data_IF_912225827738
#
_entry.id   IF_912225827738
#
_cell.length_a   1.000
_cell.length_b   1.000
_cell.length_c   1.000
_cell.angle_alpha   90.00
_cell.angle_beta   90.00
_cell.angle_gamma   90.00
#
_symmetry.space_group_name_H-M   'P 1'
#
loop_
_entity.id
_entity.type
_entity.pdbx_description
1 polymer ?
#
# COMPACT_ATOMS: atom_id res chain seq x y z
N UNK A 1 16.72 -6.19 -3.27
CA UNK A 1 15.13 -5.89 -2.85
C UNK A 1 15.15 -5.19 -1.56
N UNK A 2 14.99 -6.16 -0.68
CA UNK A 2 15.16 -6.05 0.65
C UNK A 2 15.75 -4.61 1.51
N UNK A 3 17.25 -4.60 1.20
CA UNK A 3 18.13 -3.87 1.75
C UNK A 3 17.66 -2.23 1.24
N UNK A 4 16.90 -2.59 -0.07
CA UNK A 4 16.26 -0.84 -0.72
C UNK A 4 15.12 -0.44 -0.06
N UNK A 5 14.17 -1.69 0.19
CA UNK A 5 12.65 -1.30 0.89
C UNK A 5 13.07 -0.94 2.59
N UNK A 6 14.27 -1.38 3.30
CA UNK A 6 14.51 -1.57 4.05
C UNK A 6 15.24 0.28 4.69
N UNK A 7 15.77 0.55 3.72
CA UNK A 7 16.68 2.00 3.59
C UNK A 7 15.60 3.01 3.85
N UNK A 8 14.17 2.65 2.45
CA UNK A 8 13.06 3.43 2.60
C UNK A 8 12.39 3.27 3.24
N UNK A 9 12.14 2.65 3.89
CA UNK A 9 11.01 2.64 4.98
C UNK A 9 11.62 3.44 6.35
N UNK A 10 13.21 3.13 6.76
CA UNK A 10 13.93 4.20 7.79
C UNK A 10 13.53 5.67 7.57
N UNK A 11 13.15 6.32 6.22
CA UNK A 11 12.97 7.27 6.11
C UNK A 11 11.77 7.90 6.09
N UNK A 12 10.78 7.10 6.32
CA UNK A 12 9.33 7.24 6.97
C UNK A 12 9.45 7.75 8.16
N UNK A 13 8.64 8.90 8.41
CA UNK A 13 8.53 9.57 10.22
C UNK A 13 8.13 8.14 10.73
N UNK A 14 8.73 8.43 12.28
CA UNK A 14 7.97 7.21 13.33
C UNK A 14 6.93 7.16 13.94
N UNK A 15 6.08 8.61 13.83
CA UNK A 15 4.79 9.15 14.22
C UNK A 15 3.81 8.88 12.92
N UNK A 16 4.41 8.82 12.02
CA UNK A 16 3.23 8.36 10.75
C UNK A 16 2.57 7.08 10.40
N UNK A 17 2.00 6.57 10.24
CA UNK A 17 1.22 5.38 9.26
C UNK A 17 1.65 4.79 8.25
N UNK A 18 2.86 3.73 8.36
CA UNK A 18 3.53 3.00 7.31
C UNK A 18 2.76 1.68 7.17
N UNK A 19 2.47 1.74 5.89
CA UNK A 19 1.78 0.74 5.20
C UNK A 19 2.70 0.36 3.81
N UNK A 20 2.84 -1.23 4.28
CA UNK A 20 4.23 -1.31 2.40
C UNK A 20 3.14 -2.38 1.72
N UNK A 21 3.15 -2.17 0.29
CA UNK A 21 2.10 -2.87 -0.35
C UNK A 21 2.59 -3.13 -1.95
N UNK A 22 2.85 -4.10 -2.42
CA UNK A 22 3.83 -4.42 -3.30
C UNK A 22 3.38 -6.18 -4.03
N UNK A 23 3.38 -6.58 -5.34
CA UNK A 23 4.09 -7.33 -5.93
C UNK A 23 5.45 -7.82 -5.13
N UNK A 24 5.99 -8.98 -4.53
CA UNK A 24 7.08 -9.09 -4.00
C UNK A 24 7.22 -10.92 -4.58
N UNK A 25 6.54 -11.24 -5.34
CA UNK A 25 6.93 -12.89 -5.72
C UNK A 25 6.87 -13.83 -4.38
N UNK A 26 6.29 -13.47 -3.44
CA UNK A 26 6.02 -14.06 -2.27
C UNK A 26 5.19 -15.21 -1.92
N UNK A 27 5.12 -16.42 -1.59
CA UNK A 27 4.01 -17.39 -0.46
C UNK A 27 3.88 -17.07 0.81
N UNK A 28 3.38 -16.43 1.02
CA UNK A 28 3.25 -16.80 3.17
C UNK A 28 2.55 -17.89 3.49
N UNK A 29 3.15 -19.01 4.11
CA UNK A 29 2.29 -19.95 4.75
C UNK A 29 1.35 -19.93 5.73
N UNK A 30 0.98 -20.95 6.36
CA UNK A 30 0.13 -20.82 7.75
C UNK A 30 1.00 -20.83 9.43
N UNK A 31 2.13 -21.11 8.81
CA UNK A 31 2.76 -21.59 9.93
C UNK A 31 2.57 -20.95 11.32
N UNK A 32 3.11 -21.33 12.73
CA UNK A 32 2.17 -21.29 13.55
C UNK A 32 3.88 -20.23 14.15
N UNK A 33 5.11 -20.81 13.63
CA UNK A 33 6.25 -20.11 14.38
C UNK A 33 6.58 -18.44 13.61
N UNK A 34 5.55 -18.23 12.64
CA UNK A 34 5.70 -16.75 12.34
C UNK A 34 4.71 -15.91 12.83
N UNK A 35 4.05 -16.31 14.23
CA UNK A 35 2.98 -15.38 14.50
C UNK A 35 3.61 -14.69 15.54
N UNK A 36 3.20 -13.29 15.92
CA UNK A 36 2.10 -12.41 15.12
C UNK A 36 2.66 -12.32 13.95
N UNK A 37 3.47 -12.16 13.13
CA UNK A 37 3.54 -11.47 11.81
C UNK A 37 2.72 -11.77 10.67
N UNK A 38 2.51 -12.92 10.83
CA UNK A 38 1.29 -13.78 9.62
C UNK A 38 0.31 -14.35 10.12
N UNK A 39 -1.10 -13.77 9.81
CA UNK A 39 -2.13 -14.73 10.18
C UNK A 39 -2.72 -16.28 9.45
N UNK A 40 -3.91 -16.84 10.01
CA UNK A 40 -4.11 -18.26 10.09
C UNK A 40 -4.84 -18.48 8.34
N UNK A 41 -4.84 -17.47 7.97
CA UNK A 41 -6.29 -17.41 6.69
C UNK A 41 -5.06 -16.99 5.61
N UNK A 42 -3.82 -17.23 5.47
CA UNK A 42 -3.17 -16.71 4.23
C UNK A 42 -3.57 -17.79 3.35
N UNK A 43 -3.60 -17.55 1.76
CA UNK A 43 -3.79 -18.53 0.69
C UNK A 43 -3.39 -19.80 0.51
N UNK A 44 -1.75 -19.65 0.97
CA UNK A 44 -0.78 -21.18 1.14
C UNK A 44 -0.46 -21.67 2.31
N UNK A 45 -0.12 -23.13 2.27
CA UNK A 45 0.07 -23.68 3.84
C UNK A 45 1.40 -23.51 4.15
N UNK A 46 2.71 -23.36 3.36
CA UNK A 46 3.99 -23.14 3.59
C UNK A 46 4.14 -21.74 2.89
N UNK A 47 5.29 -20.97 3.58
CA UNK A 47 6.46 -20.00 2.99
C UNK A 47 7.18 -20.80 2.45
N UNK A 48 7.16 -19.91 0.90
CA UNK A 48 8.77 -20.07 0.40
C UNK A 48 9.50 -19.48 0.50
N UNK A 49 10.90 -19.54 -0.03
CA UNK A 49 11.95 -18.80 0.39
C UNK A 49 11.59 -17.25 0.58
N UNK A 50 11.43 -16.68 -0.77
CA UNK A 50 11.34 -15.11 -0.68
C UNK A 50 9.83 -14.97 0.35
N UNK A 51 9.31 -15.46 0.57
CA UNK A 51 8.22 -15.39 2.31
C UNK A 51 8.95 -15.27 3.11
N UNK A 52 9.83 -15.84 3.69
CA UNK A 52 10.97 -16.38 4.95
C UNK A 52 11.59 -15.02 4.79
N UNK A 53 12.07 -14.40 3.54
CA UNK A 53 12.84 -13.13 3.65
C UNK A 53 11.67 -12.05 3.86
N UNK A 54 10.66 -11.97 3.31
CA UNK A 54 9.80 -10.72 3.77
C UNK A 54 8.81 -11.53 5.29
N UNK A 55 8.96 -12.09 6.19
CA UNK A 55 8.74 -12.52 7.01
C UNK A 55 9.70 -12.11 8.20
N UNK A 56 11.04 -12.11 7.60
CA UNK A 56 12.51 -11.83 8.43
C UNK A 56 12.13 -10.09 8.70
N UNK A 57 12.15 -9.69 7.42
CA UNK A 57 12.09 -8.06 7.54
C UNK A 57 10.71 -7.59 7.49
N UNK A 58 9.49 -8.38 7.94
CA UNK A 58 8.21 -7.81 8.97
C UNK A 58 8.64 -8.26 10.47
N UNK A 59 9.32 -8.93 10.60
CA UNK A 59 9.91 -9.08 12.08
C UNK A 59 10.41 -8.34 12.68
N UNK A 60 11.90 -7.77 11.62
CA UNK A 60 12.62 -7.03 11.97
C UNK A 60 12.24 -5.25 12.38
N UNK A 61 11.44 -5.11 11.66
CA UNK A 61 10.14 -3.90 11.75
C UNK A 61 8.86 -3.98 12.18
N UNK A 62 8.88 -4.90 13.70
CA UNK A 62 7.42 -5.10 14.11
C UNK A 62 5.95 -4.81 12.66
N UNK A 63 6.58 -5.42 11.72
CA UNK A 63 5.06 -5.44 10.95
C UNK A 63 4.30 -6.14 11.09
N UNK A 64 3.08 -6.33 10.57
CA UNK A 64 2.44 -7.53 10.42
C UNK A 64 1.99 -7.73 8.70
N UNK A 65 1.64 -8.78 7.82
CA UNK A 65 1.38 -9.08 6.75
C UNK A 65 -0.11 -9.44 6.80
N UNK A 66 -0.59 -8.51 6.82
CA UNK A 66 -2.28 -8.31 6.78
C UNK A 66 -3.01 -9.00 6.46
N UNK A 67 -2.15 -9.13 4.66
CA UNK A 67 -3.10 -9.90 3.81
C UNK A 67 -3.23 -11.19 3.70
N UNK A 68 -2.66 -11.90 5.36
CA UNK A 68 -2.85 -13.34 5.81
C UNK A 68 -3.86 -13.30 7.00
N UNK A 69 -4.46 -12.37 7.53
CA UNK A 69 -5.25 -12.26 8.40
C UNK A 69 -6.79 -12.70 8.74
N UNK A 70 -6.82 -12.42 7.28
CA UNK A 70 -8.32 -12.16 6.92
C UNK A 70 -9.20 -13.71 6.95
N UNK A 71 -10.19 -13.66 7.10
CA UNK A 71 -11.11 -15.60 6.33
C UNK A 71 -11.70 -15.15 5.08
N UNK A 72 -11.52 -15.33 4.32
CA UNK A 72 -11.61 -15.48 2.73
C UNK A 72 -11.76 -16.49 2.18
N UNK A 73 -13.24 -16.74 0.92
CA UNK A 73 -12.75 -17.70 0.31
C UNK A 73 -11.81 -17.40 -1.02
N UNK A 74 -11.17 -18.60 -1.66
CA UNK A 74 -10.16 -18.75 -2.20
C UNK A 74 -10.04 -17.36 -3.70
N UNK A 75 -11.31 -17.28 -4.08
CA UNK A 75 -11.41 -15.89 -5.29
C UNK A 75 -11.26 -14.61 -4.20
N UNK A 76 -10.87 -14.08 -3.10
CA UNK A 76 -10.67 -13.04 -2.58
C UNK A 76 -8.91 -12.99 -2.21
N UNK A 77 -8.09 -14.33 -2.16
CA UNK A 77 -7.12 -14.43 -1.45
C UNK A 77 -5.87 -14.33 -3.01
N UNK A 78 -6.31 -15.59 -3.50
CA UNK A 78 -5.37 -15.11 -4.39
C UNK A 78 -5.28 -13.23 -5.71
N UNK A 79 -4.45 -13.25 -5.88
CA UNK A 79 -3.45 -11.87 -6.79
C UNK A 79 -3.16 -11.97 -7.92
N UNK A 80 -2.65 -13.23 -8.42
CA UNK A 80 -2.38 -13.20 -9.87
C UNK A 80 -2.55 -14.62 -10.19
N UNK A 81 -3.08 -14.70 -11.47
CA UNK A 81 -2.91 -16.13 -12.54
C UNK A 81 -2.02 -16.84 -13.33
N UNK A 82 -1.95 -17.75 -13.38
CA UNK A 82 -0.73 -17.59 -13.90
C UNK A 82 -1.44 -17.98 -15.57
N UNK A 83 -0.60 -18.05 -16.81
CA UNK A 83 -0.85 -18.60 -18.12
C UNK A 83 -1.57 -20.18 -18.30
N UNK A 84 -1.32 -21.07 -17.22
CA UNK A 84 -1.59 -22.13 -16.70
C UNK A 84 -3.10 -22.28 -16.10
N UNK A 85 -3.63 -21.27 -15.39
CA UNK A 85 -4.95 -21.03 -14.62
C UNK A 85 -4.52 -21.29 -13.15
N UNK A 86 -3.57 -21.02 -12.86
CA UNK A 86 -3.00 -21.60 -11.68
C UNK A 86 -3.06 -19.85 -10.88
N UNK A 87 -3.76 -20.26 -9.50
CA UNK A 87 -3.99 -18.70 -8.96
C UNK A 87 -3.06 -19.26 -7.62
N UNK A 88 -1.92 -17.86 -7.61
CA UNK A 88 -1.10 -17.39 -6.61
C UNK A 88 -1.46 -16.17 -5.81
N UNK A 89 -1.08 -16.20 -4.33
CA UNK A 89 -1.25 -14.52 -3.25
C UNK A 89 -0.09 -14.71 -3.50
N UNK A 90 0.53 -13.57 -4.18
CA UNK A 90 2.04 -13.05 -4.40
C UNK A 90 2.25 -11.29 -4.09
N UNK A 91 1.28 -10.23 -4.06
CA UNK A 91 0.93 -9.52 -3.72
C UNK A 91 0.29 -8.79 -2.02
N UNK A 92 1.28 -8.44 -1.65
CA UNK A 92 1.20 -8.42 0.32
C UNK A 92 1.00 -7.06 0.60
N UNK A 93 0.11 -7.14 1.72
CA UNK A 93 -0.20 -5.90 2.38
C UNK A 93 0.32 -5.84 3.88
N UNK A 94 1.23 -5.22 4.32
CA UNK A 94 1.75 -4.72 5.62
C UNK A 94 1.73 -3.94 6.58
N UNK A 95 1.14 -3.30 7.22
CA UNK A 95 1.50 -2.14 8.16
C UNK A 95 2.08 -2.32 9.27
N UNK A 96 2.13 -1.65 9.96
CA UNK A 96 3.52 -1.50 11.18
C UNK A 96 2.36 -1.93 12.49
N UNK A 97 3.12 -2.59 13.45
CA UNK A 97 1.86 -3.19 14.40
C UNK A 97 1.50 -2.15 15.30
N UNK A 98 2.01 -1.18 15.30
CA UNK A 98 1.05 -0.11 16.68
C UNK A 98 -0.33 0.36 15.86
N UNK A 99 -0.15 -0.10 14.10
CA UNK A 99 -1.71 -0.27 13.45
C UNK A 99 -2.36 -0.62 13.09
N UNK A 100 -1.98 -2.08 13.78
CA UNK A 100 -2.49 -3.62 13.23
C UNK A 100 -3.91 -3.43 13.28
N UNK A 101 -4.61 -2.91 13.89
CA UNK A 101 -6.27 -2.63 13.96
C UNK A 101 -6.85 -1.69 12.92
N UNK A 102 -5.78 -0.72 12.66
CA UNK A 102 -6.62 -0.23 10.98
C UNK A 102 -6.75 -0.30 9.76
N UNK A 103 -6.28 -1.62 9.71
CA UNK A 103 -6.89 -2.16 8.35
C UNK A 103 -7.58 -3.18 9.40
N UNK A 104 -8.91 -3.20 8.53
CA UNK A 104 -9.78 -3.93 8.95
C UNK A 104 -10.38 -5.16 7.65
N UNK A 105 -9.98 -4.86 6.78
CA UNK A 105 -10.14 -6.12 5.54
C UNK A 105 -9.30 -5.96 4.65
N UNK A 106 -8.49 -6.61 4.10
CA UNK A 106 -7.69 -6.97 3.22
C UNK A 106 -8.43 -8.47 2.18
N UNK A 107 -8.66 -7.96 0.58
CA UNK A 107 -8.88 -8.70 -0.29
C UNK A 107 -8.95 -8.71 -1.64
N UNK A 108 -8.69 -9.33 -2.55
CA UNK A 108 -8.75 -9.08 -3.85
C UNK A 108 -10.51 -8.56 -4.47
N UNK A 109 -10.21 -8.12 -5.45
CA UNK A 109 -10.92 -7.50 -6.47
C UNK A 109 -11.02 -7.69 -7.78
N UNK A 110 -12.12 -9.30 -8.59
CA UNK A 110 -11.57 -9.60 -10.12
C UNK A 110 -12.26 -8.47 -10.83
N UNK A 111 -13.53 -7.81 -10.71
CA UNK A 111 -14.53 -7.05 -11.86
C UNK A 111 -13.43 -6.11 -12.06
N UNK A 112 -12.47 -5.46 -11.65
CA UNK A 112 -11.34 -4.51 -12.05
C UNK A 112 -10.80 -4.92 -13.82
N UNK A 113 -10.80 -4.17 -14.58
CA UNK A 113 -9.98 -4.63 -15.93
C UNK A 113 -8.76 -3.65 -15.80
N UNK A 114 -7.59 -4.12 -14.73
CA UNK A 114 -6.56 -3.11 -14.65
C UNK A 114 -5.38 -4.19 -15.08
N UNK A 115 -5.18 -5.36 -14.92
CA UNK A 115 -4.24 -6.11 -15.99
C UNK A 115 -4.34 -7.30 -15.98
N UNK A 116 -4.17 -8.18 -16.67
CA UNK A 116 -4.58 -9.71 -17.66
C UNK A 116 -4.27 -10.84 -16.85
N UNK A 117 -3.12 -10.49 -15.66
CA UNK A 117 -2.45 -11.74 -15.32
C UNK A 117 -2.69 -11.17 -13.36
N UNK A 118 -2.36 -9.69 -12.96
CA UNK A 118 -2.68 -9.46 -11.82
C UNK A 118 -4.11 -8.59 -11.55
N UNK A 119 -4.90 -9.54 -10.03
CA UNK A 119 -5.85 -8.84 -9.54
C UNK A 119 -5.75 -7.84 -8.89
N UNK A 120 -6.53 -6.71 -8.27
CA UNK A 120 -6.55 -5.46 -7.81
C UNK A 120 -6.74 -5.90 -6.37
N UNK A 121 -5.72 -5.77 -5.18
CA UNK A 121 -5.45 -5.90 -3.84
C UNK A 121 -6.04 -4.61 -3.08
N UNK A 122 -7.32 -5.13 -2.58
CA UNK A 122 -8.14 -3.64 -1.70
C UNK A 122 -7.88 -3.55 0.03
N UNK A 123 -7.01 -2.93 0.06
CA UNK A 123 -7.17 -2.46 1.78
C UNK A 123 -8.19 -1.95 2.61
N UNK A 124 -9.21 -2.09 2.95
CA UNK A 124 -10.15 -1.52 4.26
C UNK A 124 -9.40 -0.85 5.17
N UNK A 125 -9.47 0.55 5.47
CA UNK A 125 -8.44 1.19 6.40
C UNK A 125 -9.67 1.91 6.98
N UNK A 126 -9.36 2.04 8.58
CA UNK A 126 -10.17 2.86 9.51
C UNK A 126 -9.56 3.95 10.45
N UNK A 127 -8.73 4.92 9.80
CA UNK A 127 -8.42 6.33 10.15
C UNK A 127 -9.27 6.92 11.20
N UNK A 128 -9.03 7.13 12.56
CA UNK A 128 -9.21 8.18 13.07
C UNK A 128 -8.61 9.02 13.27
N UNK A 129 -8.90 10.48 12.42
CA UNK A 129 -8.22 11.97 11.97
C UNK A 129 -8.59 12.54 13.21
N UNK A 130 -8.10 13.06 13.97
CA UNK A 130 -8.16 14.05 14.99
C UNK A 130 -7.82 15.50 13.94
N UNK A 131 -9.29 16.40 13.87
CA UNK A 131 -8.93 17.85 13.51
C UNK A 131 -8.34 18.11 14.47
N UNK A 132 -7.04 19.05 14.24
CA UNK A 132 -6.40 20.23 14.64
C UNK A 132 -7.03 21.23 14.01
N UNK A 133 -8.13 22.02 14.27
CA UNK A 133 -9.00 23.63 13.52
C UNK A 133 -7.50 24.44 14.01
N UNK A 134 -6.52 24.90 13.10
CA UNK A 134 -5.91 25.70 12.82
C UNK A 134 -7.19 26.77 12.13
N UNK A 135 -7.41 27.76 12.41
CA UNK A 135 -7.59 29.08 11.81
C UNK A 135 -7.17 29.46 10.63
N UNK A 136 -7.01 28.88 9.94
CA UNK A 136 -6.78 29.41 8.52
C UNK A 136 -7.40 30.65 7.79
N UNK A 137 -7.27 32.15 8.24
CA UNK A 137 -7.74 32.94 7.62
C UNK A 137 -7.81 32.54 5.81
N UNK A 138 -9.07 32.60 5.53
CA UNK A 138 -9.06 32.38 4.17
C UNK A 138 -8.70 33.83 3.14
N UNK A 139 -7.94 34.29 2.78
CA UNK A 139 -7.55 35.19 1.74
C UNK A 139 -8.39 35.05 0.53
N UNK A 140 -9.59 34.88 0.10
CA UNK A 140 -9.79 35.33 -0.73
C UNK A 140 -9.56 36.03 -1.96
N UNK A 141 -8.67 35.33 -2.93
CA UNK A 141 -8.43 36.08 -3.85
C UNK A 141 -9.05 35.57 -4.71
N UNK A 142 -10.37 36.64 -5.77
CA UNK A 142 -11.32 36.32 -6.79
C UNK A 142 -10.47 36.17 -8.04
N UNK A 143 -10.39 34.82 -8.62
CA UNK A 143 -9.59 34.65 -9.84
C UNK A 143 -11.03 34.50 -10.75
N UNK A 144 -11.56 35.53 -11.54
CA UNK A 144 -12.79 35.35 -12.73
C UNK A 144 -12.04 35.13 -14.39
N UNK A 145 -12.64 33.46 -14.76
CA UNK A 145 -12.34 32.66 -15.63
C UNK A 145 -12.35 32.83 -16.78
N UNK A 146 -12.65 34.58 -17.30
CA UNK A 146 -13.44 34.44 -18.64
C UNK A 146 -12.46 35.45 -19.59
N UNK A 147 -11.05 35.53 -19.02
CA UNK A 147 -10.52 36.62 -19.86
C UNK A 147 -9.32 35.82 -20.92
N UNK A 148 -9.74 35.78 -22.01
CA UNK A 148 -8.38 35.17 -22.92
C UNK A 148 -6.95 35.69 -23.25
N UNK A 149 -6.37 36.70 -22.36
CA UNK A 149 -5.29 37.57 -22.69
C UNK A 149 -4.00 36.54 -21.72
N UNK A 150 -4.32 36.27 -20.43
CA UNK A 150 -3.51 35.89 -19.64
C UNK A 150 -2.31 34.95 -19.96
N UNK A 151 -3.00 34.10 -20.90
CA UNK A 151 -2.16 32.91 -21.96
C UNK A 151 -0.55 33.02 -22.59
N UNK A 152 0.11 34.46 -22.61
CA UNK A 152 0.91 35.12 -22.91
C UNK A 152 2.01 35.23 -22.25
N UNK A 153 2.33 34.73 -20.70
CA UNK A 153 3.25 35.05 -19.86
C UNK A 153 3.49 33.52 -19.01
N UNK A 154 3.35 32.72 -19.10
CA UNK A 154 4.34 31.64 -18.78
C UNK A 154 5.02 31.13 -19.39
N UNK A 155 6.46 31.35 -18.53
CA UNK A 155 7.89 30.85 -19.02
C UNK A 155 7.50 29.41 -19.55
N UNK A 156 8.22 29.07 -20.70
CA UNK A 156 8.36 27.20 -21.42
C UNK A 156 9.44 26.91 -20.21
N UNK A 157 8.91 25.86 -19.52
CA UNK A 157 9.75 25.06 -18.93
C UNK A 157 8.87 23.47 -19.04
N UNK A 158 9.84 23.35 -20.32
CA UNK A 158 9.98 21.59 -20.60
C UNK A 158 10.04 20.91 -19.26
N UNK A 159 9.62 19.83 -19.23
CA UNK A 159 10.01 18.60 -17.50
C UNK A 159 9.65 19.58 -16.75
N UNK A 160 8.29 18.64 -16.16
CA UNK A 160 8.50 18.90 -14.33
C UNK A 160 6.78 18.29 -14.21
N UNK A 161 6.16 17.20 -13.66
CA UNK A 161 4.72 16.80 -13.19
C UNK A 161 5.03 16.96 -11.58
N UNK A 162 4.74 18.26 -11.47
CA UNK A 162 4.37 18.79 -9.89
C UNK A 162 3.29 18.03 -9.37
N UNK A 163 3.40 17.49 -8.18
CA UNK A 163 2.18 16.60 -7.13
C UNK A 163 1.73 17.72 -6.99
N UNK A 164 0.27 18.08 -7.12
CA UNK A 164 -0.66 18.83 -6.04
C UNK A 164 -0.95 17.98 -4.57
N UNK A 165 -0.54 18.45 -3.43
CA UNK A 165 -0.90 18.07 -2.54
C UNK A 165 -1.71 19.37 -1.61
N UNK A 166 -3.28 18.76 -1.34
CA UNK A 166 -3.64 19.69 -0.41
C UNK A 166 -5.07 18.40 0.12
N UNK A 167 -4.92 18.48 1.34
CA UNK A 167 -4.64 18.54 2.37
C UNK A 167 -4.68 17.55 3.59
N UNK A 168 -3.61 17.48 4.52
CA UNK A 168 -3.66 16.87 5.65
C UNK A 168 -3.89 15.27 5.63
N UNK A 169 -3.28 14.45 5.02
CA UNK A 169 -2.72 13.00 5.47
C UNK A 169 -1.59 13.18 6.00
N UNK A 170 -1.30 12.83 7.83
CA UNK A 170 0.08 12.56 8.18
C UNK A 170 0.75 11.14 7.50
N UNK A 171 1.38 11.61 6.09
CA UNK A 171 1.83 10.88 5.37
C UNK A 171 1.80 9.45 5.69
N UNK A 172 0.32 8.74 4.37
CA UNK A 172 0.56 7.57 4.13
C UNK A 172 1.75 7.47 3.28
N UNK A 173 2.37 7.10 3.41
CA UNK A 173 3.54 6.76 2.34
C UNK A 173 3.21 4.86 1.37
N UNK A 174 2.75 5.27 0.50
CA UNK A 174 2.33 4.32 -0.15
C UNK A 174 3.97 3.86 -0.85
N UNK A 175 4.94 3.01 -0.72
CA UNK A 175 5.93 2.17 -1.14
C UNK A 175 5.97 1.56 -2.38
N UNK A 176 5.70 1.98 -4.16
CA UNK A 176 5.74 1.15 -4.91
C UNK A 176 6.51 1.64 -5.58
N UNK A 177 7.29 0.43 -6.22
CA UNK A 177 8.02 0.19 -7.29
C UNK A 177 7.88 -0.46 -8.80
N UNK A 178 7.14 -0.30 -9.51
CA UNK A 178 7.24 -1.73 -10.40
C UNK A 178 8.55 -2.49 -10.54
N UNK A 179 8.23 -3.37 -11.01
CA UNK A 179 9.94 -4.37 -11.52
C UNK A 179 9.55 -4.21 -13.27
N UNK A 180 10.73 -3.95 -13.63
CA UNK A 180 10.98 -4.24 -14.86
C UNK A 180 12.06 -5.14 -15.29
#
# INVERSE_FOLDING_TARGET
FYELLDREYRKCPKHDVTIVIGDSNVQVGQEEEFRPVIGRFSAHQQTNENGLRLIDFATSRNMAIRSTFFQHTSLYKYTWRSPNDTETQIDHVLIDGRHFSDIIDVRTYRGADIDLDHYLVVAKLRQRLSESTRSSTVVRSGINWSDSRTMRSLPSTRGNSKLRCLTRVSSLKLLWRPAG
#
